data_IF_604731929685
#
_entry.id   IF_604731929685
#
_cell.length_a   1.000
_cell.length_b   1.000
_cell.length_c   1.000
_cell.angle_alpha   90.00
_cell.angle_beta   90.00
_cell.angle_gamma   90.00
#
_symmetry.space_group_name_H-M   'P 1'
#
loop_
_entity.id
_entity.type
_entity.pdbx_description
1 polymer ?
#
# COMPACT_ATOMS: atom_id res chain seq x y z
N UNK A 1 -17.32 43.98 -20.78
CA UNK A 1 -16.39 43.02 -21.04
C UNK A 1 -15.41 42.94 -21.94
N UNK A 2 -13.51 43.20 -21.80
CA UNK A 2 -13.08 43.54 -22.63
C UNK A 2 -12.43 42.42 -23.24
N UNK A 3 -13.01 42.21 -24.98
CA UNK A 3 -12.07 41.03 -25.35
C UNK A 3 -11.04 40.71 -25.80
N UNK A 4 -10.38 39.76 -25.18
CA UNK A 4 -8.75 39.31 -25.35
C UNK A 4 -8.52 39.66 -26.74
N UNK A 5 -6.93 40.18 -26.80
CA UNK A 5 -6.50 40.92 -27.93
C UNK A 5 -5.85 39.69 -28.90
N UNK A 6 -6.23 39.92 -29.95
CA UNK A 6 -5.45 39.19 -31.04
C UNK A 6 -4.28 38.45 -30.84
N UNK A 7 -3.56 39.23 -30.30
CA UNK A 7 -2.14 38.45 -29.90
C UNK A 7 -1.61 37.68 -29.15
N UNK A 8 -2.82 38.15 -27.99
CA UNK A 8 -2.36 36.73 -26.87
C UNK A 8 -3.68 35.78 -27.39
N UNK A 9 -4.46 36.06 -28.32
CA UNK A 9 -5.21 34.69 -28.57
C UNK A 9 -4.13 33.73 -29.24
N UNK A 10 -3.39 33.95 -30.24
CA UNK A 10 -2.00 33.55 -31.32
C UNK A 10 -1.73 33.33 -30.04
N UNK A 11 -0.59 33.91 -29.04
CA UNK A 11 0.03 32.94 -27.91
C UNK A 11 -0.80 31.67 -27.52
N UNK A 12 -1.55 31.81 -26.78
CA UNK A 12 -2.50 31.21 -26.22
C UNK A 12 -2.81 29.85 -27.28
N UNK A 13 -2.98 29.77 -28.75
CA UNK A 13 -3.23 28.75 -29.33
C UNK A 13 -1.97 27.73 -30.16
N UNK A 14 -0.88 28.81 -29.96
CA UNK A 14 0.54 28.19 -29.68
C UNK A 14 0.57 27.27 -28.43
N UNK A 15 0.57 27.44 -27.06
CA UNK A 15 0.63 27.05 -26.06
C UNK A 15 -0.50 25.70 -26.05
N UNK A 16 -1.68 25.83 -26.58
CA UNK A 16 -2.80 24.88 -26.73
C UNK A 16 -2.11 23.43 -27.87
N UNK A 17 -1.35 24.05 -28.81
CA UNK A 17 -0.44 23.04 -29.62
C UNK A 17 0.46 22.31 -28.98
N UNK A 18 1.35 23.13 -28.34
CA UNK A 18 2.53 22.66 -27.55
C UNK A 18 2.23 22.02 -25.59
N UNK A 19 0.92 22.15 -25.74
CA UNK A 19 0.44 21.16 -24.71
C UNK A 19 0.18 19.73 -25.02
N UNK A 20 0.53 19.48 -26.51
CA UNK A 20 0.32 17.67 -26.29
C UNK A 20 2.15 17.19 -27.08
N UNK A 21 2.64 18.35 -27.46
CA UNK A 21 4.01 17.54 -27.79
C UNK A 21 4.51 17.18 -26.12
N UNK A 22 4.72 16.69 -25.82
CA UNK A 22 5.62 16.07 -24.37
C UNK A 22 6.82 16.49 -24.50
N UNK A 23 7.32 17.57 -24.01
CA UNK A 23 8.49 18.50 -24.52
C UNK A 23 9.51 17.54 -23.30
N UNK A 24 9.05 16.94 -22.31
CA UNK A 24 9.33 16.47 -21.10
C UNK A 24 9.81 14.79 -21.60
N UNK A 25 11.23 14.46 -22.20
CA UNK A 25 11.38 13.26 -22.72
C UNK A 25 11.39 12.02 -21.58
N UNK A 26 11.11 12.33 -19.84
CA UNK A 26 10.69 11.49 -19.07
C UNK A 26 9.38 10.53 -19.02
N UNK A 27 8.45 11.55 -19.26
CA UNK A 27 7.14 11.66 -19.55
C UNK A 27 6.64 11.34 -20.74
N UNK A 28 7.39 11.11 -21.91
CA UNK A 28 6.93 10.67 -23.11
C UNK A 28 7.62 9.38 -23.00
N UNK A 29 8.73 8.53 -22.39
CA UNK A 29 9.41 7.76 -22.24
C UNK A 29 8.15 6.84 -21.09
N UNK A 30 8.07 7.27 -20.29
CA UNK A 30 6.25 6.35 -19.43
C UNK A 30 5.60 5.80 -20.62
N UNK A 31 5.26 7.30 -21.19
CA UNK A 31 4.02 7.17 -22.10
C UNK A 31 4.37 5.59 -23.33
N UNK A 32 5.47 5.94 -24.05
CA UNK A 32 6.03 4.97 -24.92
C UNK A 32 6.52 3.65 -24.23
N UNK A 33 6.50 3.26 -22.69
CA UNK A 33 6.91 2.10 -22.11
C UNK A 33 5.85 1.72 -22.19
N UNK A 34 4.04 2.06 -21.78
CA UNK A 34 3.01 1.77 -21.19
C UNK A 34 2.01 1.34 -22.73
N UNK A 35 2.75 2.00 -23.65
CA UNK A 35 2.62 1.38 -25.12
C UNK A 35 3.02 0.19 -25.67
N UNK A 36 4.33 -0.21 -25.89
CA UNK A 36 4.91 -1.20 -25.87
C UNK A 36 4.03 -2.74 -25.59
N UNK A 37 4.34 -2.31 -23.85
CA UNK A 37 3.81 -3.76 -23.06
C UNK A 37 1.96 -3.54 -23.15
N UNK A 38 1.68 -3.59 -24.56
CA UNK A 38 0.33 -3.62 -24.58
C UNK A 38 -0.99 -3.23 -23.42
N UNK A 39 -0.17 -2.48 -22.96
CA UNK A 39 -1.13 -0.52 -22.21
C UNK A 39 -1.68 0.06 -23.00
N UNK A 40 -2.51 0.39 -23.39
CA UNK A 40 -3.18 1.12 -24.52
C UNK A 40 -3.52 2.05 -22.74
N UNK A 41 -2.70 3.58 -22.73
CA UNK A 41 -3.33 4.38 -22.31
C UNK A 41 -4.35 5.03 -23.13
N UNK A 42 -5.28 4.80 -21.91
CA UNK A 42 -6.48 5.20 -22.51
C UNK A 42 -7.03 6.32 -21.61
N UNK A 43 -6.33 7.41 -21.67
CA UNK A 43 -6.52 8.39 -20.79
C UNK A 43 -8.24 8.55 -20.11
N UNK A 44 -9.12 7.98 -21.01
CA UNK A 44 -10.31 7.99 -20.59
C UNK A 44 -10.50 7.15 -19.63
N UNK A 45 -9.52 5.76 -19.22
CA UNK A 45 -10.11 5.35 -18.07
C UNK A 45 -11.40 3.87 -18.47
N UNK A 46 -11.88 4.01 -19.08
CA UNK A 46 -12.49 2.90 -19.78
C UNK A 46 -12.74 1.66 -20.40
N UNK A 47 -11.15 1.60 -20.59
CA UNK A 47 -11.03 0.52 -21.29
C UNK A 47 -9.39 -0.62 -20.78
N UNK A 48 -8.74 0.28 -20.04
CA UNK A 48 -7.45 -0.76 -19.21
C UNK A 48 -7.82 -1.38 -18.49
N UNK A 49 -7.65 -2.54 -17.95
CA UNK A 49 -7.48 -3.51 -17.12
C UNK A 49 -6.18 -2.39 -16.00
N UNK A 50 -6.92 -1.72 -15.16
CA UNK A 50 -5.62 -0.70 -14.23
C UNK A 50 -5.09 -1.92 -13.15
N UNK A 51 -3.88 -2.02 -13.35
CA UNK A 51 -2.99 -2.21 -12.53
C UNK A 51 -3.01 -0.85 -11.31
N UNK A 52 -2.07 -1.44 -10.10
CA UNK A 52 -2.24 0.18 -9.29
C UNK A 52 -0.92 1.20 -10.09
N UNK A 53 -1.46 2.86 -10.00
CA UNK A 53 -0.65 3.01 -10.89
C UNK A 53 -0.45 3.32 -12.19
N UNK A 54 -1.30 2.45 -12.93
CA UNK A 54 -1.32 1.63 -13.99
C UNK A 54 0.20 0.91 -14.14
N UNK A 55 0.69 0.51 -13.11
CA UNK A 55 1.50 -0.78 -13.50
C UNK A 55 1.69 -1.85 -14.21
N UNK A 56 2.47 -2.32 -15.08
CA UNK A 56 2.31 -3.53 -15.42
C UNK A 56 1.43 -4.42 -14.93
N UNK A 57 0.83 -5.46 -15.38
CA UNK A 57 0.44 -7.03 -14.53
C UNK A 57 0.99 -8.27 -15.10
N UNK A 58 1.74 -8.34 -13.93
CA UNK A 58 2.45 -9.68 -14.18
C UNK A 58 2.36 -10.61 -12.81
N UNK A 59 1.70 -11.54 -13.01
CA UNK A 59 1.33 -13.18 -11.78
C UNK A 59 3.25 -13.52 -11.76
N UNK A 60 3.93 -13.54 -12.85
CA UNK A 60 4.88 -13.99 -13.01
C UNK A 60 5.93 -13.04 -12.19
N UNK A 61 6.24 -13.06 -11.31
CA UNK A 61 7.42 -11.88 -10.64
C UNK A 61 9.16 -12.40 -11.41
N UNK A 62 10.12 -11.69 -11.51
CA UNK A 62 11.28 -12.39 -11.53
C UNK A 62 11.98 -11.53 -10.68
N UNK A 63 13.37 -11.25 -10.56
CA UNK A 63 14.81 -10.92 -10.04
C UNK A 63 14.84 -9.96 -10.46
N UNK A 64 14.18 -9.44 -11.73
CA UNK A 64 14.30 -8.58 -12.46
C UNK A 64 13.08 -7.04 -12.07
N UNK A 65 12.46 -7.08 -11.37
CA UNK A 65 11.57 -6.48 -11.16
C UNK A 65 12.14 -6.17 -9.09
N UNK A 66 11.97 -4.70 -9.38
CA UNK A 66 12.15 -4.07 -7.72
C UNK A 66 11.09 -4.06 -7.14
N UNK A 67 9.67 -3.51 -7.29
CA UNK A 67 8.55 -3.68 -6.45
C UNK A 67 7.59 -4.16 -7.25
N UNK A 68 6.82 -4.90 -5.98
CA UNK A 68 5.30 -5.72 -6.68
C UNK A 68 4.34 -4.92 -5.88
N UNK A 69 3.18 -4.49 -6.35
CA UNK A 69 2.22 -4.08 -5.84
C UNK A 69 0.71 -5.23 -5.56
N UNK A 70 0.40 -5.93 -4.45
CA UNK A 70 -0.30 -6.99 -4.32
C UNK A 70 -1.55 -6.65 -3.44
N UNK A 71 -2.89 -7.11 -3.94
CA UNK A 71 -4.09 -6.77 -3.36
C UNK A 71 -4.47 -7.93 -2.72
N UNK A 72 -4.66 -7.55 -0.97
CA UNK A 72 -5.14 -8.84 -0.48
C UNK A 72 -6.90 -8.36 0.16
N UNK A 73 -7.77 -8.71 -1.00
CA UNK A 73 -9.06 -8.66 -0.78
C UNK A 73 -9.67 -9.29 0.17
N UNK A 74 -9.36 -9.35 1.46
CA UNK A 74 -9.63 -9.50 2.77
C UNK A 74 -10.60 -9.04 3.96
N UNK A 75 -11.91 -9.40 4.32
CA UNK A 75 -12.64 -8.54 5.52
C UNK A 75 -13.11 -9.85 6.50
N UNK A 76 -12.91 -10.74 6.65
CA UNK A 76 -13.59 -12.17 7.19
C UNK A 76 -12.93 -11.87 8.76
N UNK A 77 -11.86 -11.05 9.25
CA UNK A 77 -11.37 -10.74 10.65
C UNK A 77 -11.91 -9.38 11.02
N UNK A 78 -12.64 -8.99 10.18
CA UNK A 78 -13.10 -7.54 10.75
C UNK A 78 -14.35 -7.66 11.54
N UNK A 79 -13.96 -7.01 13.00
CA UNK A 79 -14.79 -6.94 14.44
C UNK A 79 -16.03 -6.04 13.71
N UNK A 80 -15.59 -5.14 12.74
CA UNK A 80 -16.88 -4.27 12.33
C UNK A 80 -17.67 -4.35 11.14
N UNK A 81 -17.73 -3.80 10.27
CA UNK A 81 -18.57 -3.81 9.45
C UNK A 81 -17.62 -4.27 8.17
N UNK A 82 -18.13 -5.47 7.20
CA UNK A 82 -17.98 -5.89 6.20
C UNK A 82 -17.17 -5.07 5.10
N UNK A 83 -16.51 -5.17 3.67
CA UNK A 83 -16.60 -4.26 2.58
C UNK A 83 -15.30 -3.65 2.10
N UNK A 84 -14.19 -4.08 3.14
CA UNK A 84 -12.85 -4.00 3.35
C UNK A 84 -12.15 -4.91 1.57
N UNK A 85 -12.90 -5.84 1.69
CA UNK A 85 -12.36 -6.66 0.52
C UNK A 85 -12.36 -6.15 -0.80
N UNK A 86 -12.92 -5.23 -1.26
CA UNK A 86 -13.29 -3.74 -2.44
C UNK A 86 -11.99 -3.28 -2.14
N UNK A 87 -11.02 -3.29 -1.18
CA UNK A 87 -9.93 -1.75 -1.07
C UNK A 87 -9.39 -2.14 -2.44
N UNK A 88 -8.83 -3.35 -2.80
CA UNK A 88 -7.45 -3.35 -3.75
C UNK A 88 -8.55 -2.88 -5.41
N UNK A 89 -9.42 -3.25 -5.22
CA UNK A 89 -9.93 -2.94 -6.54
C UNK A 89 -10.32 -1.06 -6.65
N UNK A 90 -11.05 -0.87 -5.75
CA UNK A 90 -11.05 0.91 -5.84
C UNK A 90 -9.67 1.48 -5.33
N UNK A 91 -8.41 1.35 -5.26
CA UNK A 91 -7.03 1.56 -5.37
C UNK A 91 -6.42 1.68 -6.64
N UNK A 92 -6.48 0.03 -7.05
CA UNK A 92 -6.48 0.58 -8.94
C UNK A 92 -7.46 1.37 -9.76
N UNK A 93 -8.95 1.20 -9.32
CA UNK A 93 -9.51 2.41 -10.12
C UNK A 93 -9.21 4.07 -9.96
N UNK A 94 -9.27 3.64 -8.68
CA UNK A 94 -8.32 5.65 -7.86
C UNK A 94 -7.36 5.69 -8.57
N UNK A 95 -6.32 5.05 -8.33
CA UNK A 95 -4.93 5.49 -8.99
C UNK A 95 -5.17 5.48 -10.67
N UNK A 96 -5.74 4.89 -11.33
CA UNK A 96 -6.00 5.72 -12.79
C UNK A 96 -5.48 7.11 -13.17
N UNK A 97 -5.97 8.04 -12.82
CA UNK A 97 -6.06 9.93 -13.20
C UNK A 97 -5.09 10.09 -12.38
N UNK A 98 -4.18 9.53 -11.95
CA UNK A 98 -2.79 9.74 -11.36
C UNK A 98 -1.90 10.07 -12.27
N UNK A 99 -0.96 10.73 -12.82
CA UNK A 99 0.24 10.79 -13.69
C UNK A 99 1.39 10.25 -13.51
N UNK A 100 2.24 9.72 -14.36
CA UNK A 100 3.33 9.16 -13.65
C UNK A 100 4.74 9.94 -13.09
N UNK A 101 4.43 11.09 -12.46
CA UNK A 101 5.13 12.07 -11.79
C UNK A 101 4.65 12.78 -10.33
N UNK A 102 5.62 12.82 -9.59
CA UNK A 102 5.10 13.50 -8.32
C UNK A 102 5.06 15.06 -8.80
N UNK A 103 3.84 15.54 -8.56
CA UNK A 103 4.01 17.36 -8.96
C UNK A 103 4.76 17.86 -8.13
N UNK A 104 5.19 17.97 -6.78
CA UNK A 104 6.13 18.18 -5.84
C UNK A 104 7.57 18.07 -5.67
N UNK A 105 7.77 16.54 -6.23
CA UNK A 105 9.33 16.48 -6.43
C UNK A 105 9.55 15.78 -8.07
N UNK A 106 8.77 16.21 -8.65
CA UNK A 106 9.21 15.97 -10.30
C UNK A 106 9.73 14.38 -10.78
N UNK A 107 9.58 13.54 -9.51
CA UNK A 107 9.96 12.21 -9.52
C UNK A 107 9.09 11.49 -10.52
N UNK A 108 9.75 10.31 -11.20
CA UNK A 108 8.97 9.36 -12.21
C UNK A 108 9.54 7.57 -11.66
N UNK A 109 8.34 7.65 -10.30
CA UNK A 109 9.17 6.10 -9.37
C UNK A 109 9.34 5.02 -11.02
N UNK A 110 8.32 4.99 -11.86
CA UNK A 110 8.41 3.86 -12.67
C UNK A 110 9.85 3.82 -14.30
N UNK A 111 10.82 5.46 -13.89
CA UNK A 111 11.75 5.30 -14.48
C UNK A 111 12.79 4.72 -13.82
N UNK A 112 12.83 4.80 -12.04
CA UNK A 112 13.67 4.33 -10.88
C UNK A 112 13.46 2.89 -11.09
N UNK A 113 12.33 2.40 -11.47
CA UNK A 113 12.09 1.01 -10.42
C UNK A 113 11.99 0.03 -11.52
N UNK A 114 11.70 -0.97 -11.54
CA UNK A 114 10.81 -2.22 -12.14
C UNK A 114 9.43 -2.27 -11.17
N UNK A 115 8.25 -1.84 -11.30
CA UNK A 115 7.47 -1.80 -10.66
C UNK A 115 6.25 -2.69 -11.54
N UNK A 116 5.80 -3.66 -11.01
CA UNK A 116 4.47 -4.61 -11.49
C UNK A 116 3.16 -4.55 -10.56
N UNK A 117 2.27 -4.74 -11.19
CA UNK A 117 0.70 -5.17 -10.42
C UNK A 117 0.98 -6.30 -10.32
N UNK A 118 1.19 -7.15 -9.03
CA UNK A 118 1.30 -8.85 -9.18
C UNK A 118 -0.17 -9.41 -8.61
N UNK A 119 -1.43 -8.42 -8.69
CA UNK A 119 -2.54 -8.50 -8.72
C UNK A 119 -3.11 -9.42 -7.37
N UNK A 120 -4.14 -9.69 -6.88
CA UNK A 120 -4.82 -10.06 -5.93
C UNK A 120 -3.95 -11.10 -5.57
N UNK A 121 -4.07 -11.77 -3.97
CA UNK A 121 -3.76 -13.12 -3.61
C UNK A 121 -5.11 -13.55 -3.68
N UNK A 122 -4.76 -14.88 -4.56
CA UNK A 122 -5.56 -16.65 -4.35
C UNK A 122 -5.71 -16.88 -3.32
N UNK A 123 -7.51 -17.13 -3.43
CA UNK A 123 -8.06 -18.06 -1.79
C UNK A 123 -8.01 -19.77 -2.36
N UNK A 124 -7.32 -19.81 -1.38
CA UNK A 124 -7.25 -21.40 -1.50
C UNK A 124 -8.73 -21.89 -0.86
N UNK A 125 -9.85 -21.30 0.09
CA UNK A 125 -10.91 -22.11 0.79
C UNK A 125 -11.35 -20.50 1.37
N UNK A 126 -12.50 -20.71 1.88
CA UNK A 126 -13.20 -19.90 3.09
C UNK A 126 -12.38 -19.48 4.41
N UNK A 127 -11.57 -20.26 5.09
CA UNK A 127 -11.49 -20.08 6.45
C UNK A 127 -10.21 -18.83 6.25
N UNK A 128 -10.55 -18.01 7.17
CA UNK A 128 -9.70 -16.89 7.81
C UNK A 128 -8.48 -17.18 8.37
N UNK A 129 -8.25 -18.53 9.06
CA UNK A 129 -6.77 -18.95 9.18
C UNK A 129 -5.87 -19.10 8.69
N UNK A 130 -6.77 -19.90 7.26
CA UNK A 130 -5.68 -20.76 6.47
C UNK A 130 -5.56 -19.62 5.10
N UNK A 131 -6.60 -18.63 5.38
CA UNK A 131 -6.15 -17.16 4.27
C UNK A 131 -5.13 -16.23 4.44
N UNK A 132 -5.18 -16.14 6.31
CA UNK A 132 -3.89 -15.22 6.86
C UNK A 132 -2.91 -16.01 6.97
N UNK A 133 -2.78 -17.40 7.60
CA UNK A 133 -1.65 -17.84 7.78
C UNK A 133 -1.08 -19.12 6.69
N UNK A 134 -1.60 -19.02 5.44
CA UNK A 134 -1.18 -20.11 4.54
C UNK A 134 -1.50 -19.04 3.60
N UNK A 135 -2.22 -18.51 2.58
CA UNK A 135 -2.04 -18.36 1.75
C UNK A 135 -1.64 -17.09 1.28
N UNK A 136 -1.80 -15.62 2.25
CA UNK A 136 -1.31 -14.72 2.18
C UNK A 136 0.27 -14.73 1.95
N UNK A 137 1.24 -15.81 3.03
CA UNK A 137 2.39 -15.49 3.42
C UNK A 137 3.08 -16.18 1.83
N UNK A 138 2.28 -16.93 1.41
CA UNK A 138 3.45 -18.14 -0.08
C UNK A 138 3.24 -17.07 -1.17
N UNK A 139 2.48 -15.71 -1.04
CA UNK A 139 2.70 -14.63 -1.81
C UNK A 139 3.97 -14.01 -1.75
N UNK A 140 3.51 -13.47 -0.31
CA UNK A 140 4.85 -12.77 -0.10
C UNK A 140 6.26 -13.37 0.17
N UNK A 141 6.46 -14.71 0.52
CA UNK A 141 7.74 -15.38 0.85
C UNK A 141 8.18 -15.60 -0.67
N UNK A 142 7.31 -15.71 -1.73
CA UNK A 142 7.68 -15.59 -2.92
C UNK A 142 8.30 -14.64 -3.89
N UNK A 143 7.77 -13.57 -2.91
CA UNK A 143 8.38 -11.97 -3.66
C UNK A 143 9.33 -12.09 -3.08
N UNK A 144 9.93 -12.34 -1.49
CA UNK A 144 10.76 -11.72 -1.09
C UNK A 144 11.71 -12.60 -1.13
N UNK A 145 11.54 -14.17 -1.74
CA UNK A 145 12.75 -14.69 -1.95
C UNK A 145 13.42 -14.52 -2.96
N UNK A 146 12.68 -13.83 -4.19
CA UNK A 146 13.29 -13.34 -5.41
C UNK A 146 13.81 -11.84 -5.00
N UNK A 147 13.82 -11.23 -3.74
CA UNK A 147 14.20 -9.90 -3.85
C UNK A 147 13.78 -8.79 -4.35
N UNK A 148 11.94 -9.27 -4.32
CA UNK A 148 11.37 -7.74 -4.24
C UNK A 148 10.58 -7.52 -3.10
N UNK A 149 10.69 -5.90 -2.91
CA UNK A 149 10.01 -5.15 -2.22
C UNK A 149 8.39 -4.96 -2.58
N UNK A 150 7.65 -5.26 -1.36
CA UNK A 150 6.08 -5.45 -1.97
C UNK A 150 5.66 -4.05 -1.36
N UNK A 151 4.28 -3.43 -2.11
CA UNK A 151 3.31 -2.61 -1.44
C UNK A 151 1.82 -3.65 -1.22
N UNK A 152 1.48 -4.00 -0.30
CA UNK A 152 0.78 -4.41 -0.21
C UNK A 152 -0.92 -3.40 -0.07
N UNK A 153 -2.31 -3.57 -0.58
CA UNK A 153 -3.61 -2.89 -0.55
C UNK A 153 -4.79 -4.38 0.12
N UNK A 154 -4.61 -3.41 1.38
CA UNK A 154 -6.16 -4.82 1.70
C UNK A 154 -6.56 -4.59 1.28
N UNK A 155 -7.67 -5.11 2.25
CA UNK A 155 -8.76 -5.56 3.29
C UNK A 155 -8.93 -4.99 4.45
N UNK A 156 -8.72 -6.01 5.62
CA UNK A 156 -9.22 -5.01 7.10
C UNK A 156 -7.42 -5.68 7.18
N UNK A 157 -7.81 -5.21 8.70
CA UNK A 157 -5.69 -5.29 9.36
C UNK A 157 -5.43 -7.02 9.54
N UNK A 158 -6.21 -7.77 9.11
CA UNK A 158 -5.60 -9.28 9.42
C UNK A 158 -4.56 -9.59 8.56
N UNK A 159 -4.93 -9.17 7.81
CA UNK A 159 -3.62 -8.86 6.22
C UNK A 159 -2.80 -8.71 6.53
N UNK A 160 -2.36 -7.82 7.55
CA UNK A 160 -0.76 -6.84 7.96
C UNK A 160 -0.32 -8.51 8.42
N UNK A 161 -0.90 -9.22 8.92
CA UNK A 161 -0.16 -10.39 9.85
C UNK A 161 0.08 -11.60 9.00
N UNK A 162 -0.45 -11.43 7.84
CA UNK A 162 -0.12 -13.03 6.70
C UNK A 162 0.79 -12.13 5.96
N UNK A 163 0.91 -10.93 5.76
CA UNK A 163 2.09 -9.87 4.83
C UNK A 163 3.43 -9.73 5.64
N UNK A 164 3.47 -10.22 7.30
CA UNK A 164 4.64 -10.01 7.82
C UNK A 164 5.10 -11.23 8.08
N UNK A 165 4.26 -12.42 8.15
CA UNK A 165 4.60 -13.69 8.53
C UNK A 165 5.26 -14.30 7.07
N UNK A 166 4.55 -13.60 5.66
CA UNK A 166 5.41 -14.27 4.68
C UNK A 166 6.75 -13.72 4.26
N UNK A 167 6.59 -12.39 4.57
CA UNK A 167 8.36 -11.24 4.84
C UNK A 167 9.05 -12.41 5.61
N UNK A 168 9.08 -12.51 6.85
CA UNK A 168 9.69 -13.03 7.63
C UNK A 168 10.17 -14.29 7.66
N UNK A 169 9.64 -14.92 6.75
CA UNK A 169 10.16 -16.49 5.86
C UNK A 169 11.87 -16.41 5.52
N UNK A 170 12.84 -16.90 5.80
CA UNK A 170 14.30 -16.90 5.43
C UNK A 170 14.98 -15.50 6.60
N UNK A 171 14.59 -14.90 7.36
CA UNK A 171 15.40 -14.13 7.72
C UNK A 171 15.18 -14.59 9.08
N UNK A 172 16.61 -14.37 9.95
CA UNK A 172 16.78 -14.37 11.69
C UNK A 172 16.55 -13.27 12.24
N UNK A 173 16.14 -12.11 11.76
CA UNK A 173 15.97 -10.87 12.86
C UNK A 173 14.62 -10.84 12.55
N UNK A 174 14.10 -10.73 13.64
CA UNK A 174 12.04 -9.66 13.77
C UNK A 174 12.42 -8.26 13.11
N UNK A 175 11.24 -8.13 12.31
CA UNK A 175 11.15 -6.50 11.62
C UNK A 175 10.55 -5.33 12.59
N UNK A 176 11.36 -4.51 12.25
CA UNK A 176 11.20 -2.89 13.23
C UNK A 176 9.82 -2.64 12.46
N UNK A 177 8.87 -2.12 12.89
CA UNK A 177 7.37 -1.80 12.92
C UNK A 177 7.15 -0.03 12.62
N UNK A 178 6.52 0.75 11.54
CA UNK A 178 5.89 1.87 11.72
C UNK A 178 4.93 1.96 11.57
N UNK A 179 4.00 1.99 12.48
CA UNK A 179 2.34 1.61 12.31
C UNK A 179 1.77 3.33 11.89
N UNK A 180 1.21 3.83 11.30
CA UNK A 180 0.13 4.71 11.28
C UNK A 180 -0.96 4.41 11.20
N UNK A 181 -1.89 4.38 12.53
CA UNK A 181 -3.11 4.13 13.17
C UNK A 181 -3.78 4.81 14.32
N UNK A 182 -5.22 4.68 14.05
CA UNK A 182 -6.40 5.45 15.11
C UNK A 182 -5.80 4.69 16.45
N UNK A 183 -5.53 2.88 16.44
CA UNK A 183 -5.78 1.74 17.62
C UNK A 183 -4.32 0.96 17.10
N UNK A 184 -3.56 0.72 18.18
CA UNK A 184 -2.82 -0.22 18.46
C UNK A 184 -2.81 -1.37 18.10
N UNK A 185 -3.82 -2.07 17.66
CA UNK A 185 -4.24 -3.69 17.36
C UNK A 185 -3.38 -4.66 18.34
N UNK A 186 -3.18 -4.30 19.53
CA UNK A 186 -2.50 -5.26 20.23
C UNK A 186 -3.72 -5.84 21.19
N UNK A 187 -4.91 -6.10 21.14
CA UNK A 187 -5.76 -6.75 22.03
C UNK A 187 -5.80 -8.47 22.01
N UNK A 188 -6.73 -8.92 23.13
CA UNK A 188 -6.10 -10.36 23.01
C UNK A 188 -7.50 -10.49 21.88
N UNK A 189 -7.60 -12.19 22.14
CA UNK A 189 -8.84 -12.87 21.99
C UNK A 189 -10.14 -12.01 21.64
N UNK A 190 -11.13 -12.26 20.72
CA UNK A 190 -12.27 -11.66 20.60
C UNK A 190 -13.12 -13.00 20.24
N UNK A 191 -14.06 -13.19 21.02
CA UNK A 191 -15.25 -14.17 20.49
C UNK A 191 -14.74 -15.22 20.39
N UNK A 192 -13.43 -15.88 21.01
CA UNK A 192 -12.85 -17.26 20.55
C UNK A 192 -11.64 -16.86 19.80
N UNK A 193 -11.57 -15.84 18.31
CA UNK A 193 -10.74 -15.97 17.85
C UNK A 193 -9.32 -14.98 17.67
N UNK A 194 -8.07 -15.84 17.77
CA UNK A 194 -7.10 -15.38 18.17
C UNK A 194 -6.74 -14.06 17.19
N UNK A 195 -6.92 -14.22 15.66
CA UNK A 195 -6.54 -13.74 14.91
C UNK A 195 -7.54 -13.07 14.41
N UNK A 196 -7.71 -11.41 14.44
CA UNK A 196 -8.71 -10.56 14.33
C UNK A 196 -8.21 -9.02 14.19
N UNK A 197 -8.98 -8.07 12.95
CA UNK A 197 -8.29 -7.28 12.97
C UNK A 197 -7.79 -6.17 13.84
N UNK A 198 -7.97 -6.37 15.20
CA UNK A 198 -7.50 -5.33 16.27
C UNK A 198 -6.41 -6.38 17.12
N UNK A 199 -6.20 -7.54 16.85
CA UNK A 199 -5.61 -8.33 17.30
C UNK A 199 -3.62 -8.80 16.93
N UNK A 200 -3.61 -8.20 15.46
CA UNK A 200 -2.68 -8.24 14.79
C UNK A 200 -1.46 -7.72 15.00
N UNK A 201 -0.81 -7.02 15.66
CA UNK A 201 0.32 -7.09 16.04
C UNK A 201 0.38 -7.36 17.27
N UNK A 202 -0.14 -7.87 18.39
CA UNK A 202 -0.33 -8.82 19.42
C UNK A 202 0.77 -10.33 18.82
N UNK A 203 -0.34 -10.47 17.67
CA UNK A 203 -0.12 -12.44 17.17
C UNK A 203 1.54 -11.93 16.74
N UNK A 204 1.59 -11.02 15.93
CA UNK A 204 3.05 -10.70 15.10
C UNK A 204 4.27 -10.81 15.79
N UNK A 205 4.11 -10.60 16.98
CA UNK A 205 4.72 -10.26 18.38
C UNK A 205 5.01 -11.81 18.89
N UNK A 206 3.99 -12.44 18.79
CA UNK A 206 3.75 -13.84 19.76
C UNK A 206 5.04 -14.71 19.00
N UNK A 207 4.90 -14.31 17.64
CA UNK A 207 4.92 -15.69 16.67
C UNK A 207 6.43 -15.07 16.19
N UNK A 208 6.87 -13.74 16.73
CA UNK A 208 8.80 -13.44 16.74
C UNK A 208 8.83 -12.44 14.93
N UNK A 209 7.88 -12.21 14.64
CA UNK A 209 7.86 -11.51 13.04
C UNK A 209 8.10 -10.19 13.10
N UNK A 210 7.70 -9.69 14.48
CA UNK A 210 8.26 -8.28 14.96
C UNK A 210 8.71 -7.71 16.08
N UNK A 211 9.79 -7.03 16.26
CA UNK A 211 10.70 -6.63 17.30
C UNK A 211 9.60 -5.65 17.98
N UNK A 212 9.14 -5.76 18.94
CA UNK A 212 8.31 -4.18 19.47
C UNK A 212 9.18 -3.46 20.46
N UNK A 213 10.27 -3.20 20.82
CA UNK A 213 11.48 -2.87 21.08
C UNK A 213 11.88 -1.26 19.79
N UNK A 214 11.45 -2.02 18.28
CA UNK A 214 11.98 -1.44 17.24
C UNK A 214 10.58 -1.24 16.43
N UNK A 215 9.26 -0.83 17.60
CA UNK A 215 7.95 -0.83 16.80
C UNK A 215 7.35 0.61 17.60
N UNK A 216 7.06 1.47 16.80
CA UNK A 216 6.16 2.62 16.45
C UNK A 216 4.89 2.77 16.41
N UNK A 217 4.00 3.07 17.06
CA UNK A 217 2.61 3.35 16.64
C UNK A 217 2.32 4.59 16.38
N UNK A 218 2.25 5.15 15.94
CA UNK A 218 1.79 6.66 15.73
C UNK A 218 0.18 7.17 15.59
N UNK A 219 -0.39 8.40 16.28
CA UNK A 219 -1.53 8.71 15.81
C UNK A 219 -2.62 7.74 16.60
N UNK A 220 -2.40 6.96 17.83
CA UNK A 220 -3.10 6.20 18.88
C UNK A 220 -3.59 6.97 19.36
N UNK A 221 -5.05 6.77 18.99
CA UNK A 221 -6.47 6.95 19.79
C UNK A 221 -7.06 6.16 20.46
N UNK A 222 -8.41 6.60 20.65
CA UNK A 222 -9.70 5.89 20.92
C UNK A 222 -9.88 5.76 23.22
N UNK A 223 -10.77 5.15 23.20
CA UNK A 223 -11.57 4.95 24.86
C UNK A 223 -10.90 4.23 25.50
N UNK A 224 -9.93 2.89 24.73
CA UNK A 224 -9.54 1.53 25.68
C UNK A 224 -8.34 1.93 25.57
N UNK A 225 -7.92 2.65 26.54
CA UNK A 225 -6.13 2.60 27.02
C UNK A 225 -6.07 1.31 27.73
N UNK A 226 -6.58 0.42 28.03
CA UNK A 226 -6.65 -0.70 28.81
C UNK A 226 -6.07 -1.92 27.65
N UNK A 227 -6.56 -1.52 26.34
CA UNK A 227 -6.15 -2.21 24.79
C UNK A 227 -4.69 -2.11 24.40
N UNK A 228 -4.49 -1.05 25.14
CA UNK A 228 -2.39 -0.52 24.97
C UNK A 228 -1.74 -1.39 26.08
N UNK A 229 -2.11 -2.12 27.18
CA UNK A 229 -1.57 -2.41 27.94
C UNK A 229 0.06 -3.56 27.20
N UNK A 230 -0.54 -4.29 26.03
CA UNK A 230 0.49 -5.10 25.55
C UNK A 230 1.58 -4.25 24.63
N UNK A 231 0.94 -3.21 24.17
CA UNK A 231 2.08 -2.40 23.41
C UNK A 231 3.13 -2.14 24.68
N UNK A 232 2.58 -1.48 25.51
CA UNK A 232 3.55 -0.77 26.69
C UNK A 232 4.29 -1.68 27.38
N UNK A 233 4.01 -2.84 27.81
CA UNK A 233 4.52 -3.79 28.59
C UNK A 233 5.04 -4.89 28.07
N UNK A 234 4.89 -4.66 26.39
CA UNK A 234 6.45 -5.32 25.30
C UNK A 234 7.39 -4.41 25.02
N UNK A 235 7.59 -3.39 25.30
CA UNK A 235 8.26 -1.75 25.08
C UNK A 235 8.31 -0.90 23.36
N UNK A 236 7.46 -1.15 23.28
CA UNK A 236 6.33 -0.48 21.69
C UNK A 236 6.75 0.90 22.20
N UNK A 237 7.32 1.97 21.20
CA UNK A 237 6.46 2.75 21.42
C UNK A 237 5.24 3.60 21.01
N UNK A 238 4.27 4.35 21.59
CA UNK A 238 2.93 4.44 21.58
C UNK A 238 2.97 6.11 21.38
N UNK A 239 3.12 6.58 20.00
CA UNK A 239 2.81 8.12 20.14
C UNK A 239 1.12 8.69 20.11
N UNK A 240 0.39 9.36 20.81
CA UNK A 240 -1.00 9.37 20.65
C UNK A 240 -1.07 10.79 19.57
N UNK A 241 -2.94 10.67 19.23
CA UNK A 241 -2.70 11.89 18.63
C UNK A 241 -2.68 13.13 18.87
N UNK A 242 -2.79 13.47 19.74
CA UNK A 242 -2.82 14.41 21.34
C UNK A 242 -1.43 14.64 21.00
N UNK A 243 -0.38 13.70 21.32
CA UNK A 243 0.75 14.21 21.00
C UNK A 243 1.25 14.92 19.89
N UNK A 244 1.19 14.10 18.65
CA UNK A 244 0.90 14.32 17.28
C UNK A 244 0.74 16.08 17.17
N UNK A 245 -0.79 16.03 17.47
CA UNK A 245 -0.84 17.34 17.50
C UNK A 245 -0.57 18.58 18.90
N UNK A 246 -0.14 18.46 19.40
CA UNK A 246 0.48 19.24 20.32
C UNK A 246 2.13 19.52 20.06
N UNK A 247 2.74 18.32 19.15
CA UNK A 247 4.33 18.44 20.08
C UNK A 247 4.46 18.96 18.20
N UNK A 248 3.86 18.64 17.21
CA UNK A 248 3.78 18.50 15.79
C UNK A 248 4.80 17.25 15.16
N UNK A 249 4.91 17.65 14.03
CA UNK A 249 5.66 16.30 13.21
C UNK A 249 7.09 16.27 13.41
N UNK A 250 7.40 17.15 13.60
CA UNK A 250 9.15 16.85 14.09
C UNK A 250 9.33 15.88 15.57
N UNK A 251 8.32 16.21 16.33
CA UNK A 251 8.60 15.39 17.51
C UNK A 251 8.79 13.86 17.31
N UNK A 252 7.37 13.58 15.96
CA UNK A 252 7.43 12.28 15.29
C UNK A 252 8.36 11.69 14.69
N UNK A 253 9.34 12.28 14.42
CA UNK A 253 10.56 11.70 12.99
C UNK A 253 11.92 12.14 14.31
#
# INVERSE_FOLDING_TARGET
MTKVSKDKLSKYKELDKAAFEFENVKVKKFFDRSNLEGYSLDTTGFLANPGFFQAPHHREATSENDIAFVGCPLDLGAIGLSGARHGPKAMREGSRNYGPMNDVTGEIPFEQCNIIDYGDVEWSCTNLDVRVSEDIPLVFESLSSKGLNTLSCGGEHTTTYGVLKGLSTGHDDSFGLIQLDAHCDTMSTWGGDTINDGSVFRQAVLDGYIDPERTVQIGIRGRANFLWEFSHDTGMTVITADEVFEKGVEYVI
#
